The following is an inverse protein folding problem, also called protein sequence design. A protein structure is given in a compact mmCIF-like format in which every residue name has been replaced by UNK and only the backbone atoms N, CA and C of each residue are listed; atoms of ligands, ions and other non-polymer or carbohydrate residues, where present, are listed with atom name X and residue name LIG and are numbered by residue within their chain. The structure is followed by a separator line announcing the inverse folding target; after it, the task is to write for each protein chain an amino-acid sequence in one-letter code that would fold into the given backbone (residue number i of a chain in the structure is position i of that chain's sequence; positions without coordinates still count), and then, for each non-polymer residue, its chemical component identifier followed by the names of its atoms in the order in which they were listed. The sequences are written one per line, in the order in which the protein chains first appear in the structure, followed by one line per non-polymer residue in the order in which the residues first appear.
data_IF_126327214867
#
_entry.id   IF_126327214867
#
_cell.length_a   1.000
_cell.length_b   1.000
_cell.length_c   1.000
_cell.angle_alpha   90.00
_cell.angle_beta   90.00
_cell.angle_gamma   90.00
#
_symmetry.space_group_name_H-M   'P 1'
#
loop_
_entity.id
_entity.type
_entity.pdbx_description
1 polymer ?
#
# COMPACT_ATOMS: atom_id res chain seq x y z
N UNK A 1 5.86 -2.46 27.45
CA UNK A 1 6.56 -2.38 26.35
C UNK A 1 5.44 -1.89 25.81
N UNK A 2 4.72 -0.71 25.45
CA UNK A 2 3.55 -0.26 24.90
C UNK A 2 3.74 0.29 23.48
N UNK A 3 5.16 0.77 23.06
CA UNK A 3 5.82 1.29 21.83
C UNK A 3 5.67 0.29 20.57
N UNK A 4 5.87 -1.27 20.89
CA UNK A 4 6.37 -2.17 19.80
C UNK A 4 5.28 -2.59 19.93
N UNK A 5 3.87 -2.78 20.48
CA UNK A 5 2.51 -3.09 20.75
C UNK A 5 1.88 -2.64 19.75
N UNK A 6 2.14 -1.25 19.55
CA UNK A 6 1.33 -0.13 18.90
C UNK A 6 1.66 -0.14 17.11
N UNK A 7 3.17 -0.42 17.26
CA UNK A 7 3.44 -0.64 15.80
C UNK A 7 3.59 -1.71 15.31
N UNK A 8 2.61 -3.08 15.45
CA UNK A 8 2.14 -4.58 15.32
C UNK A 8 1.24 -4.52 15.04
N UNK A 9 0.36 -3.87 15.78
CA UNK A 9 -1.46 -3.84 15.81
C UNK A 9 -1.56 -2.98 14.88
N UNK A 10 -0.81 -2.17 14.00
CA UNK A 10 -1.27 -0.84 12.69
C UNK A 10 -0.87 -2.21 11.37
N UNK A 11 -0.52 -3.79 11.79
CA UNK A 11 -1.35 -4.25 10.49
C UNK A 11 -2.55 -4.42 9.65
N UNK A 12 -2.77 -3.53 9.05
CA UNK A 12 -3.87 -3.92 8.13
C UNK A 12 -4.45 -5.11 7.30
N UNK A 13 -5.25 -6.19 8.10
CA UNK A 13 -5.24 -7.30 7.45
C UNK A 13 -5.79 -7.16 5.53
N UNK A 14 -4.98 -7.25 4.91
CA UNK A 14 -5.55 -7.05 3.79
C UNK A 14 -5.10 -8.69 2.94
N UNK A 15 -6.80 -8.87 2.50
CA UNK A 15 -7.03 -10.02 1.99
C UNK A 15 -6.19 -10.87 1.37
N UNK A 16 -5.80 -11.97 0.53
CA UNK A 16 -4.88 -12.45 -0.27
C UNK A 16 -5.38 -11.92 -2.11
N UNK A 17 -7.16 -11.78 -2.21
CA UNK A 17 -7.48 -11.32 -3.19
C UNK A 17 -7.12 -9.97 -3.46
N UNK A 18 -7.26 -9.30 -2.66
CA UNK A 18 -7.06 -7.45 -2.75
C UNK A 18 -5.54 -7.39 -2.85
N UNK A 19 -4.49 -8.52 -2.33
CA UNK A 19 -3.14 -8.37 -2.69
C UNK A 19 -2.92 -8.54 -4.43
N UNK A 20 -3.81 -9.51 -4.63
CA UNK A 20 -3.89 -10.07 -6.37
C UNK A 20 -4.06 -9.17 -7.37
N UNK A 21 -5.41 -8.73 -6.66
CA UNK A 21 -5.83 -7.77 -7.60
C UNK A 21 -5.13 -6.28 -7.71
N UNK A 22 -4.44 -5.79 -6.85
CA UNK A 22 -3.47 -4.50 -6.81
C UNK A 22 -1.99 -4.86 -7.26
N UNK A 23 -1.53 -5.86 -7.58
CA UNK A 23 -0.74 -6.52 -7.91
C UNK A 23 -1.14 -6.29 -9.76
N UNK A 24 -1.95 -7.03 -10.19
CA UNK A 24 -3.12 -6.48 -11.90
C UNK A 24 -2.99 -5.63 -11.82
N UNK A 25 -3.28 -4.28 -11.15
CA UNK A 25 -3.55 -3.35 -11.34
C UNK A 25 -2.39 -2.45 -11.53
N UNK A 26 -1.79 -2.80 -10.64
CA UNK A 26 0.07 -2.02 -10.88
C UNK A 26 0.80 -2.26 -12.29
N UNK A 27 0.36 -3.91 -12.79
CA UNK A 27 0.97 -4.23 -13.85
C UNK A 27 -0.11 -3.40 -15.36
N UNK A 28 -1.44 -3.28 -15.26
CA UNK A 28 -2.40 -2.89 -16.35
C UNK A 28 -2.11 -0.88 -16.24
N UNK A 29 -1.73 -0.09 -14.88
CA UNK A 29 -2.00 1.10 -15.10
C UNK A 29 -0.57 0.91 -13.67
N UNK A 30 0.52 1.16 -13.78
CA UNK A 30 1.93 1.80 -13.24
C UNK A 30 1.53 3.12 -13.00
N UNK A 31 1.78 3.97 -14.02
CA UNK A 31 1.35 5.33 -13.83
C UNK A 31 0.37 5.72 -12.30
N UNK A 32 -0.85 5.35 -12.45
CA UNK A 32 -1.93 5.79 -11.35
C UNK A 32 -1.69 5.24 -10.67
N UNK A 33 -1.50 3.72 -10.60
CA UNK A 33 -0.85 3.00 -8.93
C UNK A 33 0.08 3.33 -8.51
N UNK A 34 1.16 4.10 -9.22
CA UNK A 34 2.37 4.78 -8.77
C UNK A 34 2.16 6.00 -8.20
N UNK A 35 1.15 6.87 -8.80
CA UNK A 35 0.76 8.37 -8.16
C UNK A 35 0.00 8.18 -7.00
N UNK A 36 -1.12 6.63 -6.74
CA UNK A 36 -1.59 6.51 -5.74
C UNK A 36 -0.99 6.56 -4.19
N UNK A 37 0.30 5.69 -4.88
CA UNK A 37 1.29 4.74 -3.95
C UNK A 37 2.26 6.37 -3.57
N UNK A 38 2.53 6.83 -4.31
CA UNK A 38 2.62 7.85 -4.21
C UNK A 38 2.44 9.51 -3.09
N UNK A 39 1.13 9.67 -3.29
CA UNK A 39 0.45 10.30 -2.42
C UNK A 39 0.12 9.81 -1.28
N UNK A 40 0.03 8.45 -1.09
CA UNK A 40 -0.55 7.64 0.35
C UNK A 40 0.93 8.06 0.94
N UNK A 41 2.24 7.85 0.22
CA UNK A 41 3.36 8.07 1.44
C UNK A 41 4.14 9.02 1.43
N UNK A 42 3.71 10.71 0.78
CA UNK A 42 3.75 11.78 0.82
C UNK A 42 4.99 12.09 -0.25
N UNK A 43 5.37 11.31 -1.26
CA UNK A 43 5.87 11.62 -2.28
C UNK A 43 5.46 11.58 -3.63
N UNK A 44 5.77 12.49 -4.34
CA UNK A 44 5.47 13.33 -5.11
C UNK A 44 6.38 12.29 -6.63
N UNK A 45 5.78 11.57 -7.35
CA UNK A 45 6.73 11.20 -9.10
C UNK A 45 6.50 12.71 -9.75
N UNK A 46 7.51 13.12 -10.24
CA UNK A 46 7.64 13.73 -11.43
C UNK A 46 8.17 13.34 -12.41
#
# INVERSE_FOLDING_TARGET
MKIFARLFKIRRHTSLSTAIERQRLAKTMPGQTGALAANRLGMLVG
#
